data_IF_116669266683
#
_entry.id   IF_116669266683
#
_cell.length_a   1.000
_cell.length_b   1.000
_cell.length_c   1.000
_cell.angle_alpha   90.00
_cell.angle_beta   90.00
_cell.angle_gamma   90.00
#
_symmetry.space_group_name_H-M   'P 1'
#
loop_
_entity.id
_entity.type
_entity.pdbx_description
1 polymer ?
#
# COMPACT_ATOMS: atom_id res chain seq x y z
N UNK A 1 -11.21 22.44 -15.69
CA UNK A 1 -10.28 22.79 -15.47
C UNK A 1 -10.06 24.14 -15.33
N UNK A 2 -9.29 24.84 -14.79
CA UNK A 2 -8.50 25.73 -14.36
C UNK A 2 -7.15 26.29 -14.26
N UNK A 3 -7.34 27.53 -15.17
CA UNK A 3 -5.61 27.90 -15.31
C UNK A 3 -5.16 29.36 -14.51
N UNK A 4 -4.12 29.05 -13.88
CA UNK A 4 -3.53 29.89 -12.82
C UNK A 4 -3.16 31.67 -13.78
N UNK A 5 -3.21 32.25 -12.81
CA UNK A 5 -2.36 33.87 -13.58
C UNK A 5 -0.67 33.31 -14.15
N UNK A 6 -0.35 32.61 -13.40
CA UNK A 6 1.44 32.61 -13.80
C UNK A 6 1.77 31.53 -13.87
N UNK A 7 0.93 30.52 -14.86
CA UNK A 7 0.62 29.28 -15.20
C UNK A 7 0.73 27.81 -14.59
N UNK A 8 0.12 27.05 -14.76
CA UNK A 8 -0.05 25.77 -14.46
C UNK A 8 -1.71 25.61 -14.40
N UNK A 9 -2.39 24.42 -14.01
CA UNK A 9 -3.50 24.11 -14.53
C UNK A 9 -4.47 23.32 -13.28
N UNK A 10 -5.47 23.28 -13.01
CA UNK A 10 -6.10 22.44 -11.53
C UNK A 10 -6.86 22.34 -12.34
N UNK A 11 -7.13 20.84 -11.92
CA UNK A 11 -8.22 20.17 -12.41
C UNK A 11 -9.00 19.65 -10.71
N UNK A 12 -10.28 20.35 -10.57
CA UNK A 12 -11.48 20.06 -9.74
C UNK A 12 -12.27 19.17 -9.87
N UNK A 13 -12.01 18.18 -8.77
CA UNK A 13 -13.36 17.14 -8.61
C UNK A 13 -13.82 16.56 -7.53
N UNK A 14 -14.99 16.41 -7.50
CA UNK A 14 -15.60 15.59 -5.91
C UNK A 14 -14.69 14.65 -5.79
N UNK A 15 -15.02 14.82 -4.26
CA UNK A 15 -14.07 14.04 -3.46
C UNK A 15 -14.61 12.70 -3.16
N UNK A 16 -13.84 11.69 -3.67
CA UNK A 16 -13.89 10.86 -3.99
C UNK A 16 -13.47 9.75 -2.61
N UNK A 17 -14.61 9.13 -2.15
CA UNK A 17 -14.88 8.61 -0.84
C UNK A 17 -14.08 7.01 -0.95
N UNK A 18 -13.99 6.56 -2.06
CA UNK A 18 -13.62 5.03 -2.43
C UNK A 18 -12.93 5.14 -3.35
N UNK A 19 -10.98 4.95 -3.23
CA UNK A 19 -10.42 4.80 -3.74
C UNK A 19 -10.05 3.29 -4.33
N UNK A 20 -9.79 2.67 -5.37
CA UNK A 20 -9.31 0.92 -5.89
C UNK A 20 -8.35 0.60 -6.28
N UNK A 21 -7.53 0.11 -5.48
CA UNK A 21 -6.22 -0.29 -5.31
C UNK A 21 -6.10 -1.96 -6.18
N UNK A 22 -7.33 -2.42 -6.48
CA UNK A 22 -7.49 -4.03 -6.83
C UNK A 22 -6.15 -4.05 -8.31
N UNK A 23 -5.58 -3.60 -8.89
CA UNK A 23 -4.98 -3.29 -10.39
C UNK A 23 -3.14 -3.42 -10.01
N UNK A 24 -3.43 -3.25 -9.04
CA UNK A 24 -2.05 -3.35 -8.10
C UNK A 24 -1.66 -4.74 -7.54
N UNK A 25 -0.54 -5.17 -7.74
CA UNK A 25 0.12 -6.55 -7.29
C UNK A 25 0.76 -5.76 -5.52
N UNK A 26 0.65 -6.84 -4.57
CA UNK A 26 0.99 -6.87 -3.15
C UNK A 26 2.59 -5.87 -3.11
N UNK A 27 3.24 -6.61 -3.74
CA UNK A 27 4.68 -5.93 -4.42
C UNK A 27 4.87 -4.79 -4.62
N UNK A 28 3.66 -4.53 -5.61
CA UNK A 28 3.80 -2.68 -5.72
C UNK A 28 3.00 -2.03 -5.18
N UNK A 29 2.51 -2.18 -3.88
CA UNK A 29 2.30 -1.14 -3.24
C UNK A 29 3.01 -1.14 -1.82
N UNK A 30 4.32 -2.59 -2.00
CA UNK A 30 4.98 -2.32 -0.76
C UNK A 30 6.42 -1.39 -1.32
N UNK A 31 6.98 -1.68 -2.55
CA UNK A 31 7.41 -0.21 -3.84
C UNK A 31 6.83 1.15 -3.33
N UNK A 32 5.56 1.60 -3.37
CA UNK A 32 4.95 2.48 -3.09
C UNK A 32 5.33 3.04 -1.82
N UNK A 33 5.77 2.45 -0.48
CA UNK A 33 6.15 3.29 0.63
C UNK A 33 7.45 3.41 0.57
N UNK A 34 7.79 4.60 0.38
CA UNK A 34 8.91 5.11 0.29
C UNK A 34 9.83 5.28 1.25
N UNK A 35 9.64 4.80 2.28
CA UNK A 35 10.13 4.23 3.43
C UNK A 35 10.95 3.00 3.84
N UNK A 36 9.93 2.46 3.20
CA UNK A 36 10.56 0.71 2.93
C UNK A 36 11.46 0.59 1.99
N UNK A 37 12.16 1.25 1.19
CA UNK A 37 12.96 1.09 0.05
C UNK A 37 14.67 1.04 0.74
N UNK A 38 14.93 1.47 1.90
CA UNK A 38 16.31 1.17 1.77
C UNK A 38 16.04 -0.11 3.37
N UNK A 39 14.91 -0.58 3.03
CA UNK A 39 14.90 -2.33 4.06
C UNK A 39 14.49 -3.36 3.07
N UNK A 40 14.17 -2.96 1.66
CA UNK A 40 13.91 -4.12 0.60
C UNK A 40 15.01 -4.87 0.34
N UNK A 41 14.76 -6.69 0.22
CA UNK A 41 15.91 -7.56 -0.08
C UNK A 41 16.05 -7.58 1.42
N UNK A 42 16.44 -6.89 2.34
CA UNK A 42 17.05 -7.11 3.60
C UNK A 42 16.50 -7.97 4.79
N UNK A 43 15.25 -8.71 4.18
CA UNK A 43 14.58 -9.47 4.81
C UNK A 43 15.50 -11.37 4.92
N UNK A 44 15.46 -11.67 6.27
CA UNK A 44 15.97 -13.33 5.74
C UNK A 44 15.31 -13.93 4.84
N UNK A 45 13.92 -14.00 4.69
CA UNK A 45 13.71 -14.86 3.02
C UNK A 45 13.00 -13.81 2.37
N UNK A 46 13.40 -14.15 1.10
CA UNK A 46 13.11 -13.52 -0.21
C UNK A 46 11.60 -13.87 -0.28
N UNK A 47 10.53 -14.36 0.00
CA UNK A 47 8.75 -13.94 -0.20
C UNK A 47 8.67 -13.77 1.01
N UNK A 48 9.32 -13.08 1.92
CA UNK A 48 8.99 -12.28 3.09
C UNK A 48 7.42 -11.35 2.68
N UNK A 49 6.38 -11.92 3.61
CA UNK A 49 5.16 -11.29 3.55
C UNK A 49 5.29 -9.45 4.37
N UNK A 50 6.42 -9.49 5.13
CA UNK A 50 6.58 -8.54 6.15
C UNK A 50 5.70 -8.19 7.14
N UNK A 51 4.89 -9.21 7.60
CA UNK A 51 3.75 -9.38 8.69
C UNK A 51 4.69 -10.03 9.98
N UNK A 52 4.18 -11.50 10.42
CA UNK A 52 4.68 -12.26 11.23
C UNK A 52 5.87 -12.75 10.94
N UNK A 53 6.53 -12.65 9.64
CA UNK A 53 7.68 -13.53 9.15
C UNK A 53 8.96 -13.18 10.16
N UNK A 54 9.68 -14.54 10.61
CA UNK A 54 11.19 -13.83 11.48
C UNK A 54 11.92 -13.71 10.26
N UNK A 55 12.76 -12.12 10.84
CA UNK A 55 13.87 -11.83 10.46
C UNK A 55 13.00 -11.09 9.58
N UNK A 56 12.73 -9.88 9.33
CA UNK A 56 11.77 -9.09 8.53
C UNK A 56 12.29 -7.67 9.28
N UNK A 57 12.91 -7.24 7.64
CA UNK A 57 14.13 -6.15 8.03
C UNK A 57 12.68 -5.18 8.17
N UNK A 58 11.89 -4.53 7.23
CA UNK A 58 10.91 -3.64 7.61
C UNK A 58 10.05 -3.76 8.77
N UNK A 59 9.84 -5.12 9.28
CA UNK A 59 9.46 -4.84 11.33
C UNK A 59 10.35 -4.67 11.71
N UNK A 60 11.38 -4.82 12.07
CA UNK A 60 12.41 -4.40 12.71
C UNK A 60 12.89 -3.26 13.05
N UNK A 61 12.71 -2.23 11.85
CA UNK A 61 12.75 -1.17 11.23
C UNK A 61 11.36 -0.06 11.78
N UNK A 62 10.33 -1.14 11.77
CA UNK A 62 9.46 -0.36 12.75
C UNK A 62 9.46 -0.87 14.03
N UNK A 63 9.93 -1.68 14.86
CA UNK A 63 9.96 -1.68 15.78
C UNK A 63 11.39 -0.90 16.58
N UNK A 64 12.46 -0.45 15.78
CA UNK A 64 13.11 0.55 16.57
C UNK A 64 12.63 1.96 16.02
N UNK A 65 11.88 2.46 15.52
CA UNK A 65 11.20 3.27 15.37
C UNK A 65 11.55 4.12 14.24
N UNK A 66 11.91 3.66 12.92
CA UNK A 66 12.79 4.29 11.57
C UNK A 66 11.62 4.21 10.73
N UNK A 67 10.30 3.26 10.90
CA UNK A 67 9.50 3.55 10.25
C UNK A 67 8.29 3.65 11.38
N UNK A 68 7.28 4.50 11.05
CA UNK A 68 6.24 4.92 11.72
C UNK A 68 5.10 3.79 12.08
N UNK A 69 4.97 3.11 13.07
CA UNK A 69 3.87 2.29 13.22
C UNK A 69 2.58 2.48 12.87
N UNK A 70 1.96 3.65 12.27
CA UNK A 70 0.95 3.88 11.76
C UNK A 70 0.83 3.82 10.26
N UNK A 71 2.02 3.76 9.99
CA UNK A 71 2.67 3.91 7.98
C UNK A 71 2.21 2.27 7.73
N UNK A 72 3.41 1.38 9.07
CA UNK A 72 3.31 -0.10 8.72
C UNK A 72 1.96 -1.01 9.29
N UNK A 73 1.25 -0.59 10.00
CA UNK A 73 -0.03 -1.09 10.24
C UNK A 73 -1.14 0.08 9.05
N UNK A 74 -0.89 0.93 8.43
CA UNK A 74 -1.79 0.97 7.10
C UNK A 74 -1.53 0.18 6.40
N UNK A 75 0.33 0.10 6.01
CA UNK A 75 0.48 -0.67 4.76
C UNK A 75 -0.36 -2.49 4.73
N UNK A 76 -0.23 -3.07 5.98
CA UNK A 76 -1.11 -4.32 5.94
C UNK A 76 -2.46 -4.22 5.82
N UNK A 77 -3.54 -2.83 6.35
CA UNK A 77 -4.55 -3.03 6.22
C UNK A 77 -5.27 -2.86 4.74
N UNK A 78 -4.10 -2.49 4.12
CA UNK A 78 -4.43 -1.81 2.20
C UNK A 78 -4.16 -3.13 1.60
N UNK A 79 -3.09 -3.89 2.22
CA UNK A 79 -3.22 -5.28 2.02
C UNK A 79 -4.68 -6.50 1.76
N UNK A 80 -4.82 -6.40 3.28
CA UNK A 80 -6.24 -6.63 3.26
C UNK A 80 -7.17 -6.28 2.57
N UNK A 81 -7.42 -5.14 2.86
CA UNK A 81 -8.66 -4.56 1.92
C UNK A 81 -8.50 -5.10 0.62
N UNK A 82 -7.48 -4.97 -0.05
CA UNK A 82 -7.01 -5.64 -1.72
C UNK A 82 -7.34 -7.18 -1.24
N UNK A 83 -7.17 -7.96 -0.61
CA UNK A 83 -7.63 -9.32 -0.41
C UNK A 83 -8.94 -9.82 -0.44
N UNK A 84 -9.97 -8.66 0.17
CA UNK A 84 -11.07 -8.95 0.35
C UNK A 84 -11.93 -8.23 -0.81
N UNK A 85 -11.68 -7.21 -1.79
CA UNK A 85 -11.77 -7.26 -2.79
C UNK A 85 -12.22 -7.89 -3.50
N UNK A 86 -10.95 -8.29 -3.80
CA UNK A 86 -10.32 -9.62 -4.69
C UNK A 86 -11.42 -10.58 -4.61
N UNK A 87 -12.05 -11.19 -3.47
CA UNK A 87 -13.18 -12.22 -2.93
C UNK A 87 -14.81 -12.09 -3.60
N UNK A 88 -14.43 -10.91 -3.24
CA UNK A 88 -16.25 -10.22 -3.98
C UNK A 88 -16.03 -10.34 -5.12
N UNK A 89 -15.15 -10.17 -6.09
CA UNK A 89 -15.33 -10.41 -7.67
C UNK A 89 -15.23 -11.47 -8.13
N UNK A 90 -15.09 -12.83 -7.29
CA UNK A 90 -15.35 -14.18 -7.41
C UNK A 90 -16.23 -14.72 -7.14
N UNK A 91 -17.43 -14.00 -6.84
CA UNK A 91 -18.44 -14.89 -6.08
C UNK A 91 -18.97 -14.97 -7.91
N UNK A 92 -19.44 -15.76 -8.08
CA UNK A 92 -20.14 -16.04 -9.57
C UNK A 92 -21.61 -15.32 -9.43
N UNK A 93 -22.46 -14.47 -10.36
CA UNK A 93 -23.31 -13.79 -10.17
C UNK A 93 -24.65 -14.78 -9.88
N UNK A 94 -24.91 -14.48 -8.54
CA UNK A 94 -26.39 -15.16 -8.29
C UNK A 94 -27.19 -14.23 -9.31
N UNK A 95 -27.76 -15.73 -10.00
CA UNK A 95 -29.04 -15.79 -11.24
C UNK A 95 -30.25 -15.14 -9.83
#
# INVERSE_FOLDING_TARGET
MYHFQHGGDVIDSPGVREFGLWHLEPEQVTQAYVEFRDYLGGCKFRDCRHDTDPGCAIRAAMESGAIAKERFDNYHRILESMAQVKTRKKLPGRR
#
